data_IF_912006593474
#
_entry.id   IF_912006593474
#
_cell.length_a   1.000
_cell.length_b   1.000
_cell.length_c   1.000
_cell.angle_alpha   90.00
_cell.angle_beta   90.00
_cell.angle_gamma   90.00
#
_symmetry.space_group_name_H-M   'P 1'
#
loop_
_entity.id
_entity.type
_entity.pdbx_description
1 polymer ?
#
# COMPACT_ATOMS: atom_id res chain seq x y z
N UNK A 1 -19.99 -33.86 -74.94
CA UNK A 1 -20.27 -32.50 -74.96
C UNK A 1 -20.04 -31.50 -74.08
N UNK A 2 -18.76 -31.53 -73.79
CA UNK A 2 -17.91 -30.10 -73.49
C UNK A 2 -18.07 -29.16 -72.53
N UNK A 3 -17.56 -28.86 -71.63
CA UNK A 3 -15.86 -29.13 -71.63
C UNK A 3 -15.31 -28.06 -70.36
N UNK A 4 -14.44 -28.90 -70.01
CA UNK A 4 -13.30 -28.63 -68.32
C UNK A 4 -13.42 -27.09 -68.57
N UNK A 5 -13.35 -26.28 -67.64
CA UNK A 5 -12.45 -25.51 -66.67
C UNK A 5 -12.31 -25.01 -65.18
N UNK A 6 -11.38 -25.83 -64.85
CA UNK A 6 -10.76 -25.64 -63.33
C UNK A 6 -9.76 -24.57 -63.12
N UNK A 7 -9.25 -23.84 -63.22
CA UNK A 7 -7.95 -23.24 -62.75
C UNK A 7 -8.28 -22.97 -60.68
N UNK A 8 -7.35 -23.85 -60.46
CA UNK A 8 -6.31 -23.95 -58.87
C UNK A 8 -6.10 -22.34 -58.48
N UNK A 9 -7.20 -21.93 -57.44
CA UNK A 9 -6.71 -20.68 -56.95
C UNK A 9 -6.33 -21.00 -55.53
N UNK A 10 -5.38 -21.29 -54.88
CA UNK A 10 -5.02 -21.68 -53.39
C UNK A 10 -5.12 -20.12 -52.50
N UNK A 11 -6.09 -20.09 -52.17
CA UNK A 11 -6.99 -19.10 -51.13
C UNK A 11 -6.17 -18.85 -50.14
N UNK A 12 -4.73 -19.40 -49.97
CA UNK A 12 -3.90 -19.25 -48.79
C UNK A 12 -2.73 -18.32 -49.06
N UNK A 13 -2.70 -16.68 -48.47
CA UNK A 13 -1.64 -16.11 -48.36
C UNK A 13 -0.60 -16.68 -47.76
N UNK A 14 0.27 -16.39 -48.62
CA UNK A 14 1.91 -17.20 -47.88
C UNK A 14 2.14 -17.10 -46.64
N UNK A 15 2.47 -18.29 -45.72
CA UNK A 15 2.76 -18.14 -43.78
C UNK A 15 3.99 -17.36 -44.34
N UNK A 16 4.50 -16.05 -44.42
CA UNK A 16 5.32 -15.29 -44.46
C UNK A 16 5.74 -14.46 -43.70
N UNK A 17 5.48 -14.07 -42.65
CA UNK A 17 5.24 -13.16 -41.39
C UNK A 17 6.10 -13.78 -40.68
N UNK A 18 7.35 -13.77 -40.48
CA UNK A 18 8.55 -14.41 -39.28
C UNK A 18 8.24 -13.25 -38.29
N UNK A 19 7.35 -12.98 -37.40
CA UNK A 19 7.38 -11.80 -36.36
C UNK A 19 8.50 -11.96 -35.43
N UNK A 20 9.20 -10.89 -35.39
CA UNK A 20 9.97 -10.91 -34.41
C UNK A 20 10.00 -10.82 -33.36
N UNK A 21 10.04 -11.39 -31.79
CA UNK A 21 10.37 -10.81 -30.89
C UNK A 21 9.40 -10.04 -29.68
N UNK A 22 8.03 -9.99 -30.06
CA UNK A 22 6.83 -9.70 -29.59
C UNK A 22 6.58 -10.27 -28.02
N UNK A 23 7.46 -11.30 -27.83
CA UNK A 23 6.83 -11.91 -26.53
C UNK A 23 7.62 -11.20 -25.68
N UNK A 24 9.11 -10.68 -25.74
CA UNK A 24 9.31 -10.23 -24.45
C UNK A 24 8.99 -8.85 -23.69
N UNK A 25 8.53 -8.06 -25.04
CA UNK A 25 8.01 -6.26 -24.48
C UNK A 25 6.97 -6.58 -23.78
N UNK A 26 5.64 -7.63 -24.32
CA UNK A 26 4.98 -7.97 -23.05
C UNK A 26 5.01 -8.21 -22.08
N UNK A 27 5.94 -9.40 -21.85
CA UNK A 27 6.60 -9.86 -20.34
C UNK A 27 7.49 -8.96 -19.57
N UNK A 28 7.92 -8.08 -20.14
CA UNK A 28 8.35 -6.72 -19.45
C UNK A 28 7.73 -5.72 -19.08
N UNK A 29 6.72 -5.50 -19.68
CA UNK A 29 5.70 -4.65 -19.41
C UNK A 29 4.92 -5.08 -18.36
N UNK A 30 4.20 -6.37 -18.37
CA UNK A 30 3.85 -7.49 -16.86
C UNK A 30 4.10 -7.24 -15.62
N UNK A 31 6.16 -7.35 -15.94
CA UNK A 31 6.66 -7.64 -14.73
C UNK A 31 6.76 -6.42 -14.25
N UNK A 32 7.01 -5.34 -14.72
CA UNK A 32 6.97 -3.66 -14.82
C UNK A 32 5.54 -3.34 -13.80
N UNK A 33 4.16 -3.67 -14.21
CA UNK A 33 3.11 -3.73 -13.54
C UNK A 33 3.30 -4.62 -12.32
N UNK A 34 3.53 -5.61 -12.15
CA UNK A 34 3.61 -6.51 -10.98
C UNK A 34 4.57 -5.70 -10.09
N UNK A 35 5.80 -5.34 -10.84
CA UNK A 35 7.02 -4.54 -9.53
C UNK A 35 6.05 -3.72 -9.00
N UNK A 36 5.32 -2.69 -9.85
CA UNK A 36 5.07 -1.25 -9.45
C UNK A 36 3.99 -1.20 -8.14
N UNK A 37 2.73 -2.14 -8.46
CA UNK A 37 2.03 -2.79 -8.04
C UNK A 37 2.33 -3.22 -6.94
N UNK A 38 3.34 -4.16 -6.57
CA UNK A 38 3.70 -4.93 -4.99
C UNK A 38 4.61 -3.16 -4.28
N UNK A 39 5.33 -2.59 -5.10
CA UNK A 39 6.26 -0.99 -4.94
C UNK A 39 4.98 -0.54 -3.85
N UNK A 40 3.69 0.04 -4.47
CA UNK A 40 2.75 0.48 -3.70
C UNK A 40 2.05 0.04 -2.37
N UNK A 41 1.99 -1.54 -2.66
CA UNK A 41 1.83 -2.32 -1.39
C UNK A 41 2.89 -2.76 -0.38
N UNK A 42 4.38 -2.37 -0.70
CA UNK A 42 5.24 -2.32 -0.42
C UNK A 42 5.45 -0.63 0.86
N UNK A 43 5.32 0.09 -0.10
CA UNK A 43 5.56 1.72 0.75
C UNK A 43 4.14 1.86 1.75
N UNK A 44 3.18 1.17 1.02
CA UNK A 44 1.95 1.41 2.23
C UNK A 44 1.69 0.79 3.11
N UNK A 45 2.38 -0.53 3.54
CA UNK A 45 2.89 -1.57 4.49
C UNK A 45 3.52 -1.21 5.21
N UNK A 46 4.88 -0.12 5.10
CA UNK A 46 6.14 -0.02 5.76
C UNK A 46 5.57 1.26 6.68
N UNK A 47 4.96 1.85 5.86
CA UNK A 47 4.42 3.11 5.86
C UNK A 47 3.48 3.08 7.37
N UNK A 48 2.50 2.03 7.04
CA UNK A 48 1.40 1.82 8.73
C UNK A 48 2.49 0.99 9.82
N UNK A 49 3.42 0.54 9.91
CA UNK A 49 4.14 -0.46 10.46
C UNK A 49 4.79 0.51 10.84
N UNK A 50 5.48 1.46 10.60
CA UNK A 50 6.04 2.96 10.85
C UNK A 50 4.86 3.75 11.75
N UNK A 51 3.90 3.83 11.40
CA UNK A 51 2.84 4.31 11.94
C UNK A 51 3.00 3.66 13.45
N UNK A 52 2.16 2.15 13.29
CA UNK A 52 1.85 1.46 14.40
C UNK A 52 3.05 1.44 15.53
N UNK A 53 4.27 1.70 15.06
CA UNK A 53 5.43 1.24 16.00
C UNK A 53 5.81 2.77 16.37
N UNK A 54 5.48 4.04 15.77
CA UNK A 54 5.84 4.97 16.61
C UNK A 54 5.71 5.46 17.83
N UNK A 55 4.94 4.34 18.86
CA UNK A 55 4.70 4.54 20.18
C UNK A 55 6.36 3.93 20.74
N UNK A 56 6.66 2.88 20.20
CA UNK A 56 7.95 2.26 20.26
C UNK A 56 9.17 3.81 20.10
N UNK A 57 10.49 3.02 21.03
CA UNK A 57 11.40 4.04 21.21
C UNK A 57 12.32 4.06 20.02
N UNK A 58 12.07 2.74 18.99
CA UNK A 58 12.78 3.43 17.69
C UNK A 58 12.67 4.11 16.96
N UNK A 59 11.32 3.76 16.70
CA UNK A 59 10.65 4.81 15.78
C UNK A 59 10.14 6.49 16.42
N UNK A 60 10.14 6.56 17.60
CA UNK A 60 10.46 8.02 18.28
C UNK A 60 11.56 8.76 18.10
N UNK A 61 13.02 7.83 18.35
CA UNK A 61 13.83 8.42 17.71
C UNK A 61 14.55 8.83 16.33
N UNK A 62 13.70 7.83 15.44
CA UNK A 62 14.13 8.25 14.48
C UNK A 62 13.24 9.46 13.63
N UNK A 63 11.78 9.54 13.93
CA UNK A 63 11.01 10.67 14.12
C UNK A 63 11.40 12.18 14.68
N UNK A 64 12.10 12.11 15.64
CA UNK A 64 12.95 12.77 16.24
C UNK A 64 14.10 14.12 14.97
N UNK A 65 15.03 12.85 14.79
CA UNK A 65 15.89 13.20 14.30
C UNK A 65 16.00 13.32 12.90
N UNK A 66 14.82 12.90 12.50
CA UNK A 66 14.28 13.10 11.04
C UNK A 66 13.68 15.13 11.41
N UNK A 67 12.90 15.07 12.20
CA UNK A 67 11.85 16.47 12.57
C UNK A 67 13.20 17.27 12.89
N UNK A 68 14.20 17.30 13.21
CA UNK A 68 15.51 17.87 13.80
C UNK A 68 16.63 17.91 12.05
N UNK A 69 16.40 17.33 11.10
CA UNK A 69 16.82 17.38 9.89
C UNK A 69 15.80 18.23 8.90
N UNK A 70 15.09 18.47 9.47
CA UNK A 70 14.12 19.51 8.27
C UNK A 70 13.46 19.81 8.90
N UNK A 71 13.86 20.53 10.23
CA UNK A 71 13.41 21.59 11.32
C UNK A 71 14.31 22.80 11.02
N UNK A 72 15.24 22.98 9.88
CA UNK A 72 15.84 23.55 9.26
C UNK A 72 15.36 23.96 7.75
N UNK A 73 14.49 23.91 7.38
CA UNK A 73 13.68 23.75 6.51
C UNK A 73 12.57 25.25 6.13
N UNK A 74 12.23 25.56 5.23
CA UNK A 74 11.30 26.57 5.12
C UNK A 74 9.64 26.16 5.78
N UNK A 75 9.19 24.69 6.03
CA UNK A 75 8.16 24.71 6.43
C UNK A 75 8.17 24.64 7.67
N UNK A 76 9.29 24.11 8.89
CA UNK A 76 9.95 23.52 9.75
C UNK A 76 9.21 22.28 9.96
N UNK A 77 8.59 22.83 11.50
CA UNK A 77 8.36 21.02 12.40
C UNK A 77 6.93 20.85 11.87
N UNK A 78 5.90 22.04 11.36
CA UNK A 78 4.78 21.53 10.64
C UNK A 78 4.85 20.58 9.03
N UNK A 79 6.26 21.24 8.34
CA UNK A 79 6.26 20.91 7.08
C UNK A 79 6.72 19.25 7.43
N UNK A 80 7.67 19.02 8.68
CA UNK A 80 8.75 17.72 8.71
C UNK A 80 6.88 16.76 8.93
N UNK A 81 6.23 17.11 10.02
CA UNK A 81 5.00 16.05 10.65
C UNK A 81 3.93 15.78 8.66
N UNK A 82 3.88 17.24 8.45
CA UNK A 82 2.95 16.82 7.29
C UNK A 82 3.63 15.83 5.99
N UNK A 83 4.92 15.94 5.97
CA UNK A 83 5.75 15.07 4.86
C UNK A 83 5.90 13.80 5.52
N UNK A 84 6.04 13.42 6.75
CA UNK A 84 5.89 12.40 7.68
C UNK A 84 4.50 11.59 7.07
N UNK A 85 3.49 11.88 6.72
CA UNK A 85 2.33 11.24 7.12
C UNK A 85 1.95 11.69 5.53
N UNK A 86 2.44 12.37 4.72
CA UNK A 86 1.85 12.54 3.49
C UNK A 86 2.75 11.83 2.10
N UNK A 87 4.18 12.25 2.41
CA UNK A 87 5.14 11.76 1.76
C UNK A 87 4.83 10.45 1.09
N UNK A 88 4.26 9.04 2.08
CA UNK A 88 4.13 7.84 1.33
C UNK A 88 3.09 8.22 0.50
N UNK A 89 1.72 8.37 0.71
CA UNK A 89 0.73 8.74 0.23
C UNK A 89 1.16 9.74 -1.72
N UNK A 90 1.58 10.45 -1.38
CA UNK A 90 2.50 11.14 -2.31
C UNK A 90 3.44 10.28 -3.28
N UNK A 91 4.19 9.58 -3.38
CA UNK A 91 5.28 8.37 -3.55
C UNK A 91 3.80 7.51 -4.22
N UNK A 92 2.92 6.41 -3.45
CA UNK A 92 2.16 5.87 -4.21
C UNK A 92 0.94 6.79 -5.15
N UNK A 93 1.22 8.05 -4.97
CA UNK A 93 0.27 8.75 -6.22
C UNK A 93 0.85 8.58 -7.37
N UNK A 94 2.24 9.09 -7.55
CA UNK A 94 3.48 9.37 -8.28
C UNK A 94 3.74 7.85 -9.46
N UNK A 95 3.89 6.86 -8.09
CA UNK A 95 3.84 5.66 -8.62
C UNK A 95 3.00 5.05 -9.70
N UNK A 96 1.63 5.27 -8.71
CA UNK A 96 0.27 5.06 -9.76
C UNK A 96 -0.01 5.84 -10.75
N UNK A 97 0.26 6.69 -10.68
CA UNK A 97 0.60 7.61 -12.15
C UNK A 97 1.20 6.88 -13.11
N UNK A 98 2.59 6.67 -12.80
CA UNK A 98 3.80 5.87 -13.74
C UNK A 98 2.41 4.29 -14.36
N UNK A 99 1.87 3.64 -13.17
CA UNK A 99 1.39 2.43 -13.32
C UNK A 99 -0.02 2.64 -14.50
N UNK A 100 -0.58 3.57 -14.60
CA UNK A 100 -1.32 4.25 -15.36
C UNK A 100 -1.57 4.65 -16.51
N UNK A 101 -0.57 5.03 -16.80
CA UNK A 101 0.31 5.32 -18.25
C UNK A 101 0.85 3.98 -19.50
N UNK A 102 1.44 3.38 -18.18
CA UNK A 102 2.02 1.77 -18.80
C UNK A 102 1.02 0.65 -18.99
N UNK A 103 -0.25 1.19 -18.43
CA UNK A 103 -1.64 0.05 -17.96
C UNK A 103 -2.38 0.43 -19.32
N UNK A 104 -2.07 1.42 -20.08
CA UNK A 104 -2.72 2.14 -20.54
C UNK A 104 -3.32 1.29 -22.33
N UNK A 105 -1.99 0.69 -22.36
CA UNK A 105 -2.13 0.03 -23.71
C UNK A 105 -2.69 -1.58 -23.68
N UNK A 106 -3.52 -1.90 -22.64
CA UNK A 106 -3.49 -3.49 -22.14
C UNK A 106 -5.16 -3.02 -22.11
N UNK A 107 -6.00 -2.12 -22.57
CA UNK A 107 -6.99 -2.37 -22.80
C UNK A 107 -7.64 -2.28 -23.92
N UNK A 108 -8.37 -3.66 -25.01
CA UNK A 108 -9.39 -4.07 -25.38
C UNK A 108 -10.35 -3.93 -24.76
N UNK A 109 -10.75 -2.55 -25.30
CA UNK A 109 -11.96 -2.13 -24.87
C UNK A 109 -13.64 -2.27 -25.51
N UNK A 110 -12.81 -3.59 -25.22
CA UNK A 110 -14.25 -4.40 -26.17
C UNK A 110 -13.77 -6.29 -25.56
N UNK A 111 -13.87 -6.19 -24.55
CA UNK A 111 -14.19 -7.87 -23.50
C UNK A 111 -15.50 -7.29 -23.36
N UNK A 112 -16.44 -7.35 -23.89
CA UNK A 112 -18.14 -7.85 -23.75
C UNK A 112 -17.90 -8.21 -22.20
N UNK A 113 -18.71 -7.61 -21.06
CA UNK A 113 -19.18 -7.64 -20.03
C UNK A 113 -20.56 -9.27 -20.26
N UNK A 114 -19.34 -10.53 -20.79
CA UNK A 114 -20.37 -11.80 -20.52
C UNK A 114 -20.68 -11.57 -18.41
N UNK A 115 -21.48 -10.95 -18.22
CA UNK A 115 -21.90 -10.77 -16.82
C UNK A 115 -22.17 -12.55 -16.33
N UNK A 116 -20.96 -12.73 -15.88
CA UNK A 116 -21.31 -13.88 -14.68
C UNK A 116 -21.13 -12.46 -13.56
N UNK A 117 -22.50 -13.49 -12.40
CA UNK A 117 -22.90 -12.95 -11.99
C UNK A 117 -21.98 -13.20 -10.30
N UNK A 118 -20.81 -12.78 -10.58
CA UNK A 118 -19.71 -12.69 -9.50
C UNK A 118 -20.41 -11.68 -7.87
N UNK A 119 -20.79 -13.07 -7.20
CA UNK A 119 -21.24 -12.96 -5.91
C UNK A 119 -20.66 -12.06 -5.23
N UNK A 120 -21.36 -10.96 -5.46
CA UNK A 120 -21.70 -9.47 -4.67
C UNK A 120 -21.39 -9.33 -3.10
N UNK A 121 -20.73 -10.13 -2.84
CA UNK A 121 -20.10 -10.66 -1.33
C UNK A 121 -19.70 -8.87 -0.61
N UNK A 122 -18.57 -8.09 -1.70
CA UNK A 122 -18.69 -7.10 -0.99
C UNK A 122 -19.35 -5.53 -1.01
N UNK A 123 -20.71 -5.98 -1.85
CA UNK A 123 -22.01 -5.37 -1.42
C UNK A 123 -23.12 -5.87 -1.00
N UNK A 124 -22.39 -7.20 -0.14
CA UNK A 124 -23.71 -7.07 0.85
C UNK A 124 -23.26 -6.18 2.01
N UNK A 125 -24.87 -5.49 2.03
CA UNK A 125 -24.67 -4.74 3.22
C UNK A 125 -25.15 -6.03 4.30
N UNK A 126 -24.60 -6.37 5.38
CA UNK A 126 -24.39 -7.24 6.69
C UNK A 126 -24.75 -6.06 7.54
N UNK A 127 -25.78 -6.23 7.60
CA UNK A 127 -26.91 -5.78 8.56
C UNK A 127 -26.83 -4.09 8.72
N UNK A 128 -27.60 -3.06 8.85
CA UNK A 128 -28.65 -3.11 8.98
C UNK A 128 -29.56 -2.39 8.02
N UNK A 129 -30.57 -2.19 8.04
CA UNK A 129 -31.95 -1.88 7.71
C UNK A 129 -32.63 -0.80 8.52
N UNK A 130 -32.01 0.25 9.49
CA UNK A 130 -32.19 0.53 10.90
C UNK A 130 -31.87 1.99 10.32
N UNK A 131 -32.69 3.19 11.53
CA UNK A 131 -32.35 4.71 11.95
C UNK A 131 -30.80 4.95 12.21
N UNK A 132 -30.28 3.97 12.68
CA UNK A 132 -28.57 4.17 12.86
C UNK A 132 -27.99 3.69 11.30
N UNK A 133 -27.64 4.99 11.12
CA UNK A 133 -26.96 4.92 9.66
C UNK A 133 -25.55 3.78 9.54
N UNK A 134 -26.09 3.13 8.93
CA UNK A 134 -24.99 2.36 8.05
C UNK A 134 -23.24 2.39 9.06
N UNK A 135 -23.10 1.32 9.77
CA UNK A 135 -21.64 1.05 9.54
C UNK A 135 -21.42 0.20 9.51
N UNK A 136 -20.71 0.13 7.94
CA UNK A 136 -20.14 -0.94 7.15
C UNK A 136 -19.36 -1.88 7.74
N UNK A 137 -19.42 -3.12 7.47
CA UNK A 137 -18.34 -4.21 8.14
C UNK A 137 -16.91 -3.13 8.09
N UNK A 138 -16.65 -2.84 7.10
CA UNK A 138 -14.69 -1.99 6.50
C UNK A 138 -15.42 -1.06 8.11
N UNK A 139 -15.99 -0.26 8.40
CA UNK A 139 -16.34 0.70 9.21
C UNK A 139 -15.79 0.17 10.81
N UNK A 140 -16.79 -0.86 11.17
CA UNK A 140 -16.28 -1.95 12.39
C UNK A 140 -15.06 -2.27 12.39
N UNK A 141 -14.55 -2.68 11.42
CA UNK A 141 -12.76 -3.36 11.55
C UNK A 141 -11.77 -1.91 11.21
N UNK A 142 -12.61 -0.90 10.96
CA UNK A 142 -11.89 0.35 11.02
C UNK A 142 -11.44 0.85 12.43
N UNK A 143 -12.59 0.45 12.94
CA UNK A 143 -12.77 0.95 14.44
C UNK A 143 -12.08 0.21 15.68
N UNK A 144 -11.98 -1.31 15.15
CA UNK A 144 -11.25 -2.72 16.01
C UNK A 144 -9.77 -2.55 15.79
N UNK A 145 -9.17 -1.43 14.92
CA UNK A 145 -7.92 -1.54 14.77
C UNK A 145 -7.25 -0.82 15.48
N UNK A 146 -8.03 0.70 15.14
CA UNK A 146 -7.80 1.70 16.00
C UNK A 146 -7.68 1.91 17.46
N UNK A 147 -8.87 0.83 17.93
CA UNK A 147 -9.21 0.34 19.52
C UNK A 147 -7.85 -0.16 19.84
N UNK A 148 -7.29 -0.97 18.76
CA UNK A 148 -6.23 -2.26 18.88
C UNK A 148 -5.03 -1.35 18.87
N UNK A 149 -4.85 -0.21 18.11
CA UNK A 149 -3.88 1.11 18.07
C UNK A 149 -3.64 1.95 19.67
N UNK A 150 -4.66 2.19 20.23
CA UNK A 150 -4.87 2.71 21.27
C UNK A 150 -4.90 2.42 22.16
N UNK A 151 -5.01 0.79 22.65
CA UNK A 151 -4.38 -0.06 23.50
C UNK A 151 -3.02 0.06 23.40
N UNK A 152 -2.77 -0.29 22.51
CA UNK A 152 -1.09 -0.79 22.29
C UNK A 152 -0.16 0.28 22.24
N UNK A 153 -0.55 1.80 21.82
CA UNK A 153 -0.03 2.89 22.39
C UNK A 153 -0.21 3.16 24.18
N UNK A 154 -1.03 2.73 24.96
CA UNK A 154 -1.16 2.97 25.98
C UNK A 154 -0.52 1.84 26.70
N UNK A 155 -0.04 0.73 26.10
CA UNK A 155 0.68 -0.14 26.66
C UNK A 155 2.33 0.10 26.81
N UNK A 156 2.65 0.51 25.73
CA UNK A 156 4.47 1.21 25.02
C UNK A 156 4.22 2.44 26.33
N UNK A 157 3.01 3.42 26.61
CA UNK A 157 3.33 4.48 27.20
C UNK A 157 3.56 3.78 28.86
N UNK A 158 2.59 3.19 29.16
CA UNK A 158 2.78 2.36 30.50
C UNK A 158 3.63 1.65 31.10
N UNK A 159 4.51 0.89 30.30
CA UNK A 159 5.26 0.43 30.48
C UNK A 159 6.99 1.29 30.40
N UNK A 160 6.96 2.61 29.38
CA UNK A 160 7.98 3.52 29.93
C UNK A 160 8.13 4.01 30.92
N UNK A 161 6.72 4.69 31.22
CA UNK A 161 6.79 5.14 32.87
C UNK A 161 7.58 4.00 34.06
N UNK A 162 7.08 3.05 33.90
CA UNK A 162 7.00 1.69 34.73
C UNK A 162 8.91 1.47 34.74
N UNK A 163 9.45 1.69 33.92
CA UNK A 163 10.67 1.67 33.56
C UNK A 163 11.50 2.73 33.87
N UNK A 164 10.88 3.91 33.98
CA UNK A 164 11.56 4.85 33.85
C UNK A 164 11.69 5.53 35.53
N UNK A 165 10.38 4.89 35.94
CA UNK A 165 10.53 5.09 37.81
C UNK A 165 11.10 3.49 38.70
N UNK A 166 11.58 2.67 37.57
CA UNK A 166 12.41 1.64 38.27
C UNK A 166 13.93 1.91 38.43
N UNK A 167 14.33 2.56 37.08
CA UNK A 167 15.66 3.07 37.03
C UNK A 167 15.93 4.24 37.69
N UNK A 168 14.83 4.98 38.37
CA UNK A 168 15.13 6.12 39.07
C UNK A 168 15.08 5.40 40.28
N UNK A 169 14.59 4.60 40.60
CA UNK A 169 14.31 4.14 42.30
C UNK A 169 15.86 3.17 42.50
N UNK A 170 15.99 2.57 41.61
CA UNK A 170 17.22 1.98 41.80
C UNK A 170 18.62 2.46 41.75
N UNK A 171 18.68 3.86 41.14
CA UNK A 171 19.57 4.69 40.79
C UNK A 171 20.10 4.86 42.41
N UNK A 172 19.10 5.37 42.80
CA UNK A 172 18.95 6.13 43.88
C UNK A 172 19.57 5.27 44.91
N UNK A 173 18.97 3.99 44.87
CA UNK A 173 19.68 2.87 46.17
C UNK A 173 20.82 3.04 46.13
N UNK A 174 21.64 2.78 44.33
CA UNK A 174 22.61 2.47 44.78
C UNK A 174 23.76 4.09 45.20
N UNK A 175 23.51 5.10 44.83
CA UNK A 175 23.74 6.38 45.81
C UNK A 175 23.69 6.35 47.04
N UNK A 176 22.88 5.78 47.68
CA UNK A 176 22.88 6.43 48.84
C UNK A 176 23.86 4.98 49.80
N UNK A 177 24.08 3.98 48.56
CA UNK A 177 24.95 2.82 49.37
C UNK A 177 26.71 3.50 49.16
N UNK A 178 27.02 4.17 48.01
CA UNK A 178 28.26 5.01 48.04
C UNK A 178 28.51 5.50 49.06
N UNK A 179 27.15 6.71 49.48
CA UNK A 179 27.06 7.87 50.40
C UNK A 179 27.10 7.61 51.68
N UNK A 180 27.22 6.27 52.38
CA UNK A 180 27.15 5.74 53.36
C UNK A 180 28.05 4.86 54.09
#
# INVERSE_FOLDING_TARGET
MDNEHSPHHPLLPATHEQYPATGKSSAIVSIAKWILKSAMWVIFLVWILVIFLYPSSLTTQLFNNWVEATQQSLFGLTGAIFLTFSAPLLAIAIIAAVYLIISRDDEPYKKKIKEKPRWRLWTLPVLVEGPFEVVTAAEFVGILVVLGYVFWALYCYTLRMLAADYFRHSTFKELRYILN
#
